data_IF_181841719287
#
_entry.id   IF_181841719287
#
_cell.length_a   1.000
_cell.length_b   1.000
_cell.length_c   1.000
_cell.angle_alpha   90.00
_cell.angle_beta   90.00
_cell.angle_gamma   90.00
#
_symmetry.space_group_name_H-M   'P 1'
#
loop_
_entity.id
_entity.type
_entity.pdbx_description
1 polymer ?
#
# COMPACT_ATOMS: atom_id res chain seq x y z
N UNK A 1 2.86 -5.76 20.88
CA UNK A 1 3.51 -4.90 19.93
C UNK A 1 3.00 -4.33 18.70
N UNK A 2 2.72 -2.79 18.63
CA UNK A 2 2.63 -2.22 17.08
C UNK A 2 3.24 -2.59 16.37
N UNK A 3 2.79 -3.27 15.35
CA UNK A 3 3.23 -3.74 14.06
C UNK A 3 3.28 -2.65 12.94
N UNK A 4 3.98 -1.32 12.98
CA UNK A 4 3.74 -0.74 12.20
C UNK A 4 4.02 -1.07 10.90
N UNK A 5 3.03 -1.60 10.12
CA UNK A 5 3.36 -2.11 8.91
C UNK A 5 3.90 -1.67 7.81
N UNK A 6 3.73 -0.10 7.97
CA UNK A 6 4.86 0.74 6.84
C UNK A 6 5.58 1.69 7.53
N UNK A 7 6.76 1.00 7.54
CA UNK A 7 7.90 1.99 8.38
C UNK A 7 7.75 3.49 7.85
N UNK A 8 7.76 4.16 8.90
CA UNK A 8 8.07 5.61 8.49
C UNK A 8 9.42 6.27 7.89
N UNK A 9 10.15 5.00 7.82
CA UNK A 9 11.34 5.53 6.73
C UNK A 9 10.96 5.50 5.71
N UNK A 10 10.10 5.29 4.94
CA UNK A 10 9.69 5.10 3.56
C UNK A 10 9.83 4.20 2.96
N UNK A 11 9.94 3.32 3.58
CA UNK A 11 9.97 1.70 2.94
C UNK A 11 9.05 1.29 2.43
N UNK A 12 8.96 1.14 1.02
CA UNK A 12 7.85 0.45 0.20
C UNK A 12 7.40 -0.82 0.91
N UNK A 13 6.48 -1.11 1.48
CA UNK A 13 5.69 -2.47 1.67
C UNK A 13 4.73 -2.91 0.33
N UNK A 14 4.58 -3.83 0.78
CA UNK A 14 3.82 -4.41 -0.87
C UNK A 14 2.19 -4.75 -0.01
N UNK A 15 1.40 -4.70 -0.99
CA UNK A 15 -0.24 -4.74 0.17
C UNK A 15 -0.88 -5.70 -1.19
N UNK A 16 -2.11 -5.97 -0.86
CA UNK A 16 -2.91 -7.19 -1.59
C UNK A 16 -4.62 -6.49 -1.38
N UNK A 17 -5.23 -5.56 -2.50
CA UNK A 17 -6.32 -5.28 -2.20
C UNK A 17 -7.60 -6.63 -2.20
N UNK A 18 -7.81 -6.78 -1.17
CA UNK A 18 -8.65 -8.37 -1.09
C UNK A 18 -10.15 -8.11 -1.91
N UNK A 19 -10.42 -6.70 -2.17
CA UNK A 19 -11.68 -7.13 -2.85
C UNK A 19 -11.19 -7.44 -4.47
N UNK A 20 -10.21 -6.94 -5.03
CA UNK A 20 -9.94 -7.45 -6.09
C UNK A 20 -8.62 -8.35 -6.74
N UNK A 21 -8.07 -8.67 -5.40
CA UNK A 21 -7.30 -9.53 -5.12
C UNK A 21 -5.88 -8.51 -6.25
N UNK A 22 -5.55 -7.85 -6.23
CA UNK A 22 -4.99 -6.87 -7.35
C UNK A 22 -3.59 -6.37 -6.32
N UNK A 23 -2.43 -6.70 -6.75
CA UNK A 23 -0.85 -6.28 -5.94
C UNK A 23 -1.08 -4.77 -6.21
N UNK A 24 -0.72 -4.23 -4.92
CA UNK A 24 -0.20 -2.56 -4.85
C UNK A 24 0.83 -2.58 -4.13
N UNK A 25 2.10 -1.49 -4.34
CA UNK A 25 3.08 -0.81 -3.22
C UNK A 25 2.63 0.37 -2.82
N UNK A 26 2.69 0.20 -1.45
CA UNK A 26 2.59 1.36 -0.40
C UNK A 26 3.80 1.96 0.36
N UNK A 27 4.40 2.68 0.27
CA UNK A 27 4.96 4.07 0.83
C UNK A 27 4.62 5.44 1.77
N UNK A 28 5.47 5.19 2.53
CA UNK A 28 5.29 6.43 3.58
C UNK A 28 5.96 7.80 2.96
N UNK A 29 5.29 8.66 2.14
CA UNK A 29 6.26 10.08 2.22
C UNK A 29 5.67 11.14 3.31
N UNK A 30 7.11 11.28 3.69
CA UNK A 30 7.50 11.86 4.91
C UNK A 30 6.69 13.44 5.19
N UNK A 31 7.35 13.87 4.21
CA UNK A 31 6.89 15.87 2.94
C UNK A 31 5.19 15.85 2.92
N UNK A 32 4.47 15.31 2.69
CA UNK A 32 3.20 14.86 2.40
C UNK A 32 2.03 14.71 3.82
N UNK A 33 2.99 13.56 4.75
CA UNK A 33 2.59 12.92 5.93
C UNK A 33 1.03 11.54 5.15
N UNK A 34 1.44 11.16 4.18
CA UNK A 34 0.88 10.30 3.68
C UNK A 34 0.98 9.08 3.07
N UNK A 35 0.54 8.25 3.21
CA UNK A 35 0.52 6.70 1.95
C UNK A 35 0.56 6.50 0.98
N UNK A 36 1.30 6.83 0.01
CA UNK A 36 1.17 6.57 -2.00
C UNK A 36 0.67 4.72 -1.53
N UNK A 37 -0.48 4.65 -2.66
CA UNK A 37 -0.46 3.26 -3.05
C UNK A 37 -0.66 3.53 -4.76
N UNK A 38 0.64 3.15 -5.02
CA UNK A 38 0.86 2.50 -6.43
C UNK A 38 0.37 1.44 -6.85
N UNK A 39 -0.09 1.00 -8.06
CA UNK A 39 -0.59 -0.49 -8.42
C UNK A 39 0.84 -0.65 -8.81
N UNK A 40 0.67 -2.12 -8.64
CA UNK A 40 1.86 -3.13 -9.04
C UNK A 40 1.43 -4.41 -9.94
N UNK A 41 1.73 -4.02 -11.25
CA UNK A 41 1.41 -5.45 -12.04
C UNK A 41 0.58 -5.06 -13.42
N UNK A 42 0.58 -5.92 -14.45
CA UNK A 42 -0.49 -5.51 -15.50
C UNK A 42 -2.23 -6.03 -14.98
N UNK A 43 -2.69 -5.94 -14.48
CA UNK A 43 -3.92 -6.34 -13.93
C UNK A 43 -4.94 -4.70 -14.92
N UNK A 44 -5.93 -5.16 -15.90
CA UNK A 44 -6.72 -4.51 -16.56
C UNK A 44 -7.94 -3.82 -15.63
N UNK A 45 -7.73 -4.38 -14.24
CA UNK A 45 -9.01 -3.65 -13.28
C UNK A 45 -7.80 -2.72 -12.12
N UNK A 46 -6.96 -2.22 -12.37
CA UNK A 46 -5.64 -1.40 -11.57
C UNK A 46 -6.25 0.18 -11.75
N UNK A 47 -6.52 0.52 -10.48
CA UNK A 47 -7.17 1.68 -10.43
C UNK A 47 -5.56 2.86 -10.42
N UNK A 48 -5.88 4.19 -10.98
CA UNK A 48 -4.58 4.89 -10.90
C UNK A 48 -4.20 4.91 -9.13
N UNK A 49 -3.15 5.37 -9.16
CA UNK A 49 -2.39 5.35 -7.97
C UNK A 49 -3.26 6.29 -6.85
N UNK A 50 -2.96 6.16 -6.05
CA UNK A 50 -3.70 6.95 -5.00
C UNK A 50 -3.26 7.32 -3.46
N UNK A 51 -3.43 8.80 -2.81
CA UNK A 51 -2.92 8.81 -1.22
C UNK A 51 -3.86 8.77 -0.71
N UNK A 52 -3.15 8.28 0.44
CA UNK A 52 -4.26 7.99 1.60
C UNK A 52 -4.11 8.27 2.91
N UNK A 53 -3.95 9.15 4.37
CA UNK A 53 -3.53 9.11 5.22
C UNK A 53 -3.66 8.39 6.27
N UNK A 54 -4.51 6.77 5.78
CA UNK A 54 -4.33 5.51 6.74
C UNK A 54 -4.38 4.42 5.33
N UNK A 55 -3.97 3.38 6.27
CA UNK A 55 -4.04 2.16 5.06
C UNK A 55 -5.64 2.03 5.04
N UNK A 56 -6.28 1.60 4.09
CA UNK A 56 -7.48 1.64 3.95
C UNK A 56 -7.69 -0.26 4.00
N UNK A 57 -9.04 -0.52 5.07
CA UNK A 57 -9.38 -2.10 5.67
C UNK A 57 -9.32 -3.04 4.28
N UNK A 58 -9.73 -2.62 3.42
CA UNK A 58 -9.49 -3.35 1.90
C UNK A 58 -8.20 -3.71 1.03
N UNK A 59 -7.20 -3.40 2.08
CA UNK A 59 -6.06 -3.56 2.10
C UNK A 59 -5.14 -4.67 3.16
N UNK A 60 -4.73 -5.34 2.61
CA UNK A 60 -3.81 -6.37 3.07
C UNK A 60 -2.61 -6.19 2.73
N UNK A 61 -1.28 -6.57 4.16
CA UNK A 61 0.35 -6.66 3.85
C UNK A 61 0.26 -8.03 2.66
N UNK A 62 0.57 -7.92 1.71
CA UNK A 62 1.06 -8.54 0.61
C UNK A 62 2.52 -9.56 1.73
N UNK A 63 2.02 -10.72 2.45
CA UNK A 63 3.72 -10.75 3.48
C UNK A 63 4.88 -10.76 2.66
N UNK A 64 6.38 -9.95 3.12
CA UNK A 64 7.49 -10.36 2.39
C UNK A 64 7.67 -11.83 3.37
N UNK A 65 7.75 -13.01 2.85
CA UNK A 65 7.94 -14.25 3.32
C UNK A 65 9.73 -14.03 2.95
#
# INVERSE_FOLDING_TARGET
MISTAIPHSGKATSFRNKRTGAAWVAHYDIHCQVYRFEPTGNLRAIKSSFESRSIPAYFELAGTH
#
